data_IF_739845274464
#
_entry.id   IF_739845274464
#
_cell.length_a   1.000
_cell.length_b   1.000
_cell.length_c   1.000
_cell.angle_alpha   90.00
_cell.angle_beta   90.00
_cell.angle_gamma   90.00
#
_symmetry.space_group_name_H-M   'P 1'
#
loop_
_entity.id
_entity.type
_entity.pdbx_description
1 polymer ?
#
# COMPACT_ATOMS: atom_id res chain seq x y z
N UNK A 1 20.64 1.71 2.97
CA UNK A 1 20.16 0.69 3.94
C UNK A 1 18.41 0.79 3.36
N UNK A 2 18.30 -0.79 3.41
CA UNK A 2 17.13 -1.35 2.95
C UNK A 2 15.89 -1.15 3.69
N UNK A 3 14.87 -0.73 3.94
CA UNK A 3 13.46 -0.84 4.75
C UNK A 3 12.80 -2.13 4.60
N UNK A 4 12.84 -2.77 3.28
CA UNK A 4 12.16 -4.18 3.53
C UNK A 4 12.62 -4.84 2.33
N UNK A 5 13.13 -6.14 3.16
CA UNK A 5 14.19 -7.19 2.39
C UNK A 5 12.99 -8.64 2.08
N UNK A 6 13.07 -8.87 0.99
CA UNK A 6 12.54 -9.97 0.46
C UNK A 6 12.88 -10.65 -0.35
N UNK A 7 13.26 -12.00 0.08
CA UNK A 7 14.26 -13.63 -0.53
C UNK A 7 13.58 -14.49 -0.41
N UNK A 8 13.26 -15.06 -1.79
CA UNK A 8 12.94 -16.08 -2.84
C UNK A 8 11.82 -16.62 -1.74
N UNK A 9 10.86 -15.48 -1.77
CA UNK A 9 9.73 -15.92 -1.43
C UNK A 9 8.94 -16.99 -1.80
N UNK A 10 8.20 -18.13 -1.45
CA UNK A 10 6.77 -18.09 -2.05
C UNK A 10 5.78 -18.84 -0.96
N UNK A 11 4.73 -18.65 -2.09
CA UNK A 11 3.58 -18.74 -1.08
C UNK A 11 2.57 -19.78 -1.94
N UNK A 12 1.64 -20.68 -1.47
CA UNK A 12 0.20 -21.44 -2.37
C UNK A 12 -0.69 -21.13 -1.37
N UNK A 13 -1.76 -21.47 -1.73
CA UNK A 13 -3.18 -21.66 -1.27
C UNK A 13 -3.42 -22.79 -1.86
N UNK A 14 -3.96 -24.07 -0.87
CA UNK A 14 -4.14 -25.07 -1.21
C UNK A 14 -2.77 -25.72 -2.31
N UNK A 15 -3.10 -26.28 -3.64
CA UNK A 15 -2.45 -26.76 -4.77
C UNK A 15 -1.80 -25.66 -5.82
N UNK A 16 -2.67 -24.03 -5.24
CA UNK A 16 -2.20 -22.83 -6.49
C UNK A 16 -1.20 -22.70 -5.75
N UNK A 17 0.03 -22.49 -6.39
CA UNK A 17 1.05 -21.47 -6.30
C UNK A 17 0.99 -20.28 -6.48
N UNK A 18 0.90 -19.02 -6.17
CA UNK A 18 0.68 -17.96 -6.70
C UNK A 18 1.61 -16.80 -6.29
N UNK A 19 3.00 -17.11 -5.53
CA UNK A 19 4.00 -16.23 -5.68
C UNK A 19 5.27 -17.84 -5.92
N UNK A 20 6.17 -17.43 -6.58
CA UNK A 20 7.38 -18.53 -7.02
C UNK A 20 8.40 -17.75 -6.86
N UNK A 21 9.28 -17.69 -5.54
CA UNK A 21 10.72 -17.15 -5.98
C UNK A 21 10.47 -15.89 -5.84
N UNK A 22 9.79 -15.59 -5.17
CA UNK A 22 10.09 -13.71 -5.08
C UNK A 22 10.79 -13.55 -4.56
N UNK A 23 12.05 -11.93 -4.53
CA UNK A 23 12.60 -11.37 -4.36
C UNK A 23 12.51 -10.00 -4.56
N UNK A 24 12.95 -9.41 -3.91
CA UNK A 24 12.25 -7.55 -3.51
C UNK A 24 13.02 -6.96 -2.47
N UNK A 25 14.53 -5.64 -2.88
CA UNK A 25 14.29 -5.11 -1.90
C UNK A 25 14.14 -3.57 -2.24
N UNK A 26 13.63 -2.98 -1.14
CA UNK A 26 12.82 -1.46 -1.33
C UNK A 26 13.91 -0.58 -0.29
N UNK A 27 14.72 0.41 -0.15
CA UNK A 27 15.58 1.55 0.02
C UNK A 27 14.22 2.61 0.92
N UNK A 28 14.87 2.81 1.94
CA UNK A 28 13.67 3.93 2.92
C UNK A 28 13.81 5.33 1.76
N UNK A 29 12.43 6.12 1.72
CA UNK A 29 11.63 6.69 0.89
C UNK A 29 11.48 6.44 -0.49
N UNK A 30 12.15 5.12 -1.09
CA UNK A 30 12.15 4.81 -2.10
C UNK A 30 10.58 4.11 -2.31
N UNK A 31 9.77 4.61 -3.73
CA UNK A 31 8.27 3.83 -3.90
C UNK A 31 8.39 3.24 -5.39
N UNK A 32 8.12 2.03 -4.68
CA UNK A 32 7.83 1.07 -5.60
C UNK A 32 6.33 0.81 -6.22
N UNK A 33 6.34 0.77 -7.47
CA UNK A 33 5.14 0.95 -8.26
C UNK A 33 4.78 -0.70 -8.79
N UNK A 34 3.99 -1.60 -8.20
CA UNK A 34 4.01 -3.54 -8.34
C UNK A 34 2.83 -3.32 -9.89
N UNK A 35 2.89 -3.99 -10.65
CA UNK A 35 2.24 -3.67 -11.57
C UNK A 35 1.86 -5.08 -12.60
N UNK A 36 1.03 -5.47 -12.94
CA UNK A 36 0.55 -7.09 -13.96
C UNK A 36 -0.67 -7.19 -13.81
N UNK A 37 -1.17 -8.01 -14.66
CA UNK A 37 -2.62 -8.23 -14.38
C UNK A 37 -2.88 -9.53 -13.40
N UNK A 38 -4.14 -9.11 -12.95
CA UNK A 38 -5.05 -9.65 -12.35
C UNK A 38 -4.79 -11.63 -12.04
N UNK A 39 -4.45 -11.63 -10.79
CA UNK A 39 -4.32 -13.17 -10.37
C UNK A 39 -2.63 -13.40 -10.45
N UNK A 40 -1.78 -11.80 -11.03
CA UNK A 40 -0.02 -12.56 -10.62
C UNK A 40 0.49 -12.14 -9.10
N UNK A 41 -0.44 -12.31 -8.59
CA UNK A 41 0.43 -12.24 -6.87
C UNK A 41 0.62 -10.69 -6.23
N UNK A 42 0.30 -9.66 -6.83
CA UNK A 42 0.59 -8.66 -6.50
C UNK A 42 -0.33 -8.10 -4.95
N UNK A 43 -1.76 -8.43 -4.47
CA UNK A 43 -1.73 -8.24 -3.25
C UNK A 43 -1.86 -9.03 -2.23
N UNK A 44 -0.92 -10.70 -2.53
CA UNK A 44 -0.79 -11.51 -1.95
C UNK A 44 0.72 -11.10 -1.52
N UNK A 45 1.41 -10.26 -2.26
CA UNK A 45 2.86 -10.06 -1.78
C UNK A 45 3.19 -8.62 -0.99
N UNK A 46 1.95 -8.01 -0.91
CA UNK A 46 1.63 -6.64 -0.12
C UNK A 46 1.27 -7.31 1.05
N UNK A 47 0.29 -8.38 1.04
CA UNK A 47 -0.27 -9.65 2.64
C UNK A 47 0.66 -9.65 3.27
N UNK A 48 1.85 -10.87 2.63
CA UNK A 48 2.52 -11.14 3.28
C UNK A 48 3.73 -10.23 3.90
N UNK A 49 4.48 -8.85 3.17
CA UNK A 49 5.01 -7.89 3.72
C UNK A 49 4.43 -7.26 4.83
N UNK A 50 3.01 -7.14 5.44
CA UNK A 50 2.83 -6.63 6.71
C UNK A 50 2.44 -8.39 7.46
N UNK A 51 3.04 -8.81 7.12
CA UNK A 51 2.72 -10.84 7.88
C UNK A 51 0.85 -10.79 8.29
N UNK A 52 0.13 -10.25 6.78
CA UNK A 52 -1.40 -10.95 7.33
C UNK A 52 -1.60 -12.15 6.50
N UNK A 53 -0.65 -12.70 5.56
CA UNK A 53 -0.68 -13.89 4.46
C UNK A 53 0.81 -14.23 5.25
N UNK A 54 1.02 -15.53 5.88
CA UNK A 54 1.64 -16.80 5.86
C UNK A 54 2.87 -17.19 4.72
N UNK A 55 4.33 -16.89 4.58
CA UNK A 55 4.75 -17.86 3.18
C UNK A 55 5.18 -18.90 3.74
N UNK A 56 5.50 -19.94 2.84
CA UNK A 56 5.91 -21.13 3.25
C UNK A 56 7.80 -21.13 3.05
N UNK A 57 8.03 -20.41 2.26
CA UNK A 57 9.59 -20.46 2.12
C UNK A 57 9.94 -19.15 1.60
N UNK A 58 11.13 -19.24 2.04
CA UNK A 58 12.19 -17.75 1.86
C UNK A 58 12.34 -16.99 3.13
N UNK A 59 12.35 -15.52 3.26
CA UNK A 59 12.27 -14.76 4.41
C UNK A 59 11.74 -13.20 3.68
N UNK A 60 10.93 -12.45 4.80
CA UNK A 60 11.11 -11.23 4.69
C UNK A 60 11.66 -10.11 5.66
N UNK A 61 11.99 -9.02 6.30
CA UNK A 61 12.22 -8.35 7.02
C UNK A 61 11.79 -6.73 6.56
N UNK A 62 11.20 -6.21 7.51
CA UNK A 62 10.85 -4.80 7.39
C UNK A 62 11.36 -4.27 8.42
N UNK A 63 11.95 -3.16 8.21
CA UNK A 63 13.20 -2.17 9.26
C UNK A 63 14.26 -3.45 9.92
N UNK A 64 14.60 -4.23 9.49
CA UNK A 64 15.19 -5.22 10.42
C UNK A 64 14.76 -6.47 11.32
N UNK A 65 13.21 -5.91 11.67
CA UNK A 65 12.83 -7.25 11.84
C UNK A 65 11.98 -7.97 10.83
N UNK A 66 12.15 -9.65 11.42
CA UNK A 66 11.78 -10.76 9.96
C UNK A 66 10.09 -10.92 10.45
N UNK A 67 9.33 -11.08 9.47
CA UNK A 67 8.25 -10.66 9.36
C UNK A 67 7.81 -12.34 9.58
N UNK A 68 8.01 -13.68 9.22
CA UNK A 68 8.16 -14.81 9.37
C UNK A 68 8.84 -15.45 10.48
N UNK A 69 9.38 -14.76 11.18
CA UNK A 69 9.97 -15.58 12.63
C UNK A 69 8.69 -15.84 13.33
N UNK A 70 8.47 -16.85 13.66
CA UNK A 70 7.32 -17.10 15.04
C UNK A 70 7.58 -16.62 15.83
N UNK A 71 8.86 -15.61 16.37
CA UNK A 71 8.86 -14.98 17.66
C UNK A 71 8.47 -13.66 17.53
N UNK A 72 8.16 -13.28 16.41
CA UNK A 72 7.75 -11.83 16.10
C UNK A 72 6.11 -11.51 16.10
N UNK A 73 6.42 -10.53 17.11
CA UNK A 73 5.11 -9.63 17.42
C UNK A 73 4.68 -8.79 16.09
N UNK A 74 3.67 -9.38 15.38
CA UNK A 74 3.26 -8.84 14.37
C UNK A 74 2.43 -7.92 14.77
N UNK A 75 2.07 -7.55 15.82
CA UNK A 75 1.14 -6.39 16.54
C UNK A 75 2.14 -5.03 16.35
N UNK A 76 3.69 -4.95 16.88
CA UNK A 76 4.80 -4.58 16.81
C UNK A 76 5.19 -3.79 15.65
N UNK A 77 4.84 -5.07 14.62
CA UNK A 77 5.50 -4.89 12.83
C UNK A 77 4.62 -3.99 12.61
N UNK A 78 2.86 -4.12 12.84
CA UNK A 78 1.79 -3.51 12.05
C UNK A 78 1.77 -1.96 12.33
N UNK A 79 2.69 -1.54 13.78
CA UNK A 79 2.47 -0.13 13.97
C UNK A 79 3.67 0.69 13.07
N UNK A 80 4.66 -0.31 12.51
CA UNK A 80 5.32 0.44 11.36
C UNK A 80 5.19 0.25 10.10
N UNK A 81 3.80 -0.70 9.37
CA UNK A 81 3.54 -1.04 8.40
C UNK A 81 2.34 -0.67 7.89
N UNK A 82 1.58 0.43 7.79
CA UNK A 82 0.10 0.87 7.23
C UNK A 82 0.00 0.28 6.21
N UNK A 83 -1.11 -0.12 5.82
CA UNK A 83 -1.82 -1.07 4.33
C UNK A 83 -3.36 -0.39 4.03
N UNK A 84 -3.29 -0.14 3.17
CA UNK A 84 -4.87 0.49 2.91
C UNK A 84 -5.48 -0.23 1.73
N UNK A 85 -6.21 -0.93 1.55
CA UNK A 85 -6.86 -1.98 0.39
C UNK A 85 -7.74 -1.29 -0.44
N UNK A 86 -7.95 -2.13 -1.21
CA UNK A 86 -8.85 -1.40 -2.38
C UNK A 86 -10.98 -1.48 -2.19
N UNK A 87 -11.30 -1.87 -0.88
CA UNK A 87 -12.18 -1.84 -0.22
C UNK A 87 -11.47 -0.87 0.90
N UNK A 88 -12.39 0.26 1.03
CA UNK A 88 -12.11 1.28 2.47
C UNK A 88 -11.92 0.36 3.95
N UNK A 89 -12.53 -0.59 4.15
CA UNK A 89 -12.75 -1.20 5.35
C UNK A 89 -12.87 0.00 6.17
N UNK A 90 -13.44 0.84 6.26
CA UNK A 90 -14.21 1.48 7.35
C UNK A 90 -14.81 1.02 8.49
N UNK A 91 -15.01 1.51 9.47
CA UNK A 91 -15.74 0.72 10.39
C UNK A 91 -17.29 1.45 9.93
N UNK A 92 -18.38 1.53 9.65
CA UNK A 92 -19.46 2.03 9.25
C UNK A 92 -20.40 2.41 10.60
N UNK A 93 -20.02 2.28 11.73
CA UNK A 93 -20.93 2.51 13.05
C UNK A 93 -20.14 3.80 13.88
N UNK A 94 -18.28 4.39 13.83
CA UNK A 94 -17.66 5.11 13.88
C UNK A 94 -17.74 6.26 13.21
N UNK A 95 -17.69 7.14 13.69
CA UNK A 95 -16.94 8.36 13.13
C UNK A 95 -16.06 8.55 12.43
N UNK A 96 -15.41 9.23 11.10
CA UNK A 96 -14.42 9.20 10.98
C UNK A 96 -13.14 9.80 11.75
N UNK A 97 -13.50 10.50 12.52
CA UNK A 97 -12.62 10.50 13.99
C UNK A 97 -12.12 9.49 14.56
N UNK A 98 -13.49 8.60 14.93
CA UNK A 98 -12.90 7.13 15.74
C UNK A 98 -12.39 6.52 14.80
N UNK A 99 -12.61 6.49 13.56
CA UNK A 99 -12.00 5.55 12.91
C UNK A 99 -10.86 5.60 12.51
N UNK A 100 -10.14 6.60 12.73
CA UNK A 100 -8.82 7.39 12.49
C UNK A 100 -8.18 6.93 13.55
N UNK A 101 -8.70 7.38 15.21
CA UNK A 101 -8.64 7.46 16.37
C UNK A 101 -8.48 5.90 17.22
N UNK A 102 -8.81 5.34 16.54
CA UNK A 102 -9.37 3.68 17.17
C UNK A 102 -7.65 3.12 17.84
N UNK A 103 -7.11 2.84 16.76
CA UNK A 103 -5.47 2.86 16.21
C UNK A 103 -4.52 3.27 17.26
N UNK A 104 -4.73 3.93 17.33
CA UNK A 104 -3.71 5.18 17.92
C UNK A 104 -3.93 5.83 19.47
N UNK A 105 -5.18 5.25 20.31
CA UNK A 105 -5.89 5.07 21.58
C UNK A 105 -6.27 3.43 22.21
N UNK A 106 -6.11 2.46 21.50
CA UNK A 106 -5.67 1.25 21.83
C UNK A 106 -4.35 0.83 21.60
N UNK A 107 -3.89 0.95 20.80
CA UNK A 107 -2.27 0.71 20.28
C UNK A 107 -1.61 1.20 21.08
N UNK A 108 -1.30 2.27 20.66
CA UNK A 108 -0.10 3.69 21.12
C UNK A 108 -0.39 4.13 22.72
N UNK A 109 -2.12 3.77 23.30
CA UNK A 109 -2.15 4.39 24.45
C UNK A 109 -2.33 6.04 24.32
N UNK A 110 -2.46 6.51 23.43
CA UNK A 110 -2.47 7.76 23.14
C UNK A 110 -3.84 8.41 24.16
N UNK A 111 -3.68 9.59 24.96
CA UNK A 111 -4.83 10.67 25.13
C UNK A 111 -5.99 10.52 23.90
N UNK A 112 -7.48 10.65 24.69
CA UNK A 112 -8.53 10.89 23.35
C UNK A 112 -8.08 12.31 22.87
N UNK A 113 -8.01 13.03 23.81
CA UNK A 113 -7.44 14.70 22.88
C UNK A 113 -6.14 14.71 22.15
N UNK A 114 -4.78 14.02 22.20
CA UNK A 114 -4.02 14.16 21.51
C UNK A 114 -4.14 13.20 20.29
N UNK A 115 -4.91 12.14 20.38
CA UNK A 115 -5.60 11.17 19.05
C UNK A 115 -6.78 11.84 18.28
N UNK A 116 -7.39 12.97 18.78
CA UNK A 116 -8.02 14.03 17.98
C UNK A 116 -7.15 14.97 17.17
N UNK A 117 -6.45 16.00 17.48
CA UNK A 117 -5.82 16.01 16.90
C UNK A 117 -4.72 15.97 15.75
N UNK A 118 -4.37 14.12 16.47
CA UNK A 118 -3.86 13.81 15.40
C UNK A 118 -4.69 13.22 14.26
N UNK A 119 -5.99 13.12 14.22
CA UNK A 119 -7.23 12.86 13.59
C UNK A 119 -7.19 14.31 12.42
N UNK A 120 -7.25 15.48 13.00
CA UNK A 120 -7.16 16.47 12.66
C UNK A 120 -5.95 16.81 11.67
N UNK A 121 -4.89 16.65 12.00
CA UNK A 121 -3.63 16.85 11.31
C UNK A 121 -3.27 15.99 9.81
N UNK A 122 -3.80 14.15 10.04
CA UNK A 122 -4.06 13.31 9.10
C UNK A 122 -5.73 13.91 8.03
N UNK A 123 -6.48 14.55 8.57
CA UNK A 123 -7.70 14.45 7.64
C UNK A 123 -7.59 16.04 6.94
N UNK A 124 -6.53 17.18 7.66
CA UNK A 124 -6.14 18.26 6.77
C UNK A 124 -5.04 17.81 5.57
N UNK A 125 -4.36 16.61 5.66
CA UNK A 125 -3.36 16.14 5.07
C UNK A 125 -3.47 15.53 3.34
N UNK A 126 -5.29 14.93 3.86
CA UNK A 126 -6.00 14.60 2.82
C UNK A 126 -7.14 15.34 2.58
N UNK A 127 -7.05 16.34 2.88
CA UNK A 127 -8.28 17.60 2.53
C UNK A 127 -9.57 17.45 2.52
N UNK A 128 -9.94 16.75 4.06
CA UNK A 128 -10.88 16.71 5.21
C UNK A 128 -11.45 16.55 6.16
N UNK A 129 -10.89 18.12 6.75
CA UNK A 129 -10.75 18.31 7.98
C UNK A 129 -12.40 18.36 8.28
N UNK A 130 -13.19 19.18 7.76
CA UNK A 130 -14.15 19.41 7.81
C UNK A 130 -15.51 17.88 7.78
N UNK A 131 -14.72 17.02 7.76
CA UNK A 131 -15.47 15.31 7.50
C UNK A 131 -15.09 14.75 8.84
N UNK A 132 -14.45 15.41 10.02
CA UNK A 132 -13.94 15.20 10.88
C UNK A 132 -14.95 14.24 12.32
N UNK A 133 -16.35 14.46 11.85
CA UNK A 133 -17.34 14.09 13.05
C UNK A 133 -18.20 13.37 12.15
N UNK A 134 -18.23 13.17 10.85
CA UNK A 134 -19.51 12.93 10.00
C UNK A 134 -18.68 11.07 10.09
N UNK A 135 -19.75 10.69 9.36
CA UNK A 135 -20.04 8.90 9.16
C UNK A 135 -19.78 8.53 8.27
N UNK A 136 -19.06 7.01 8.00
CA UNK A 136 -18.89 6.87 6.44
C UNK A 136 -19.70 6.99 5.39
N UNK A 137 -21.43 6.50 5.77
CA UNK A 137 -22.08 7.04 5.01
C UNK A 137 -22.70 7.68 4.37
N UNK A 138 -21.99 9.26 4.85
CA UNK A 138 -22.29 10.77 4.10
C UNK A 138 -20.96 10.95 3.49
N UNK A 139 -20.01 10.25 3.27
CA UNK A 139 -18.89 10.34 1.97
C UNK A 139 -19.34 9.42 1.25
N UNK A 140 -18.32 10.34 -0.19
CA UNK A 140 -18.39 9.77 -1.22
C UNK A 140 -17.06 8.91 -1.51
N UNK A 141 -17.04 8.00 -2.00
CA UNK A 141 -16.06 6.78 -2.34
C UNK A 141 -14.80 6.93 -2.50
N UNK A 142 -14.43 8.28 -3.30
CA UNK A 142 -12.63 8.84 -3.07
C UNK A 142 -12.42 9.58 -1.37
N UNK A 143 -13.55 9.77 -0.88
CA UNK A 143 -13.67 10.51 0.49
C UNK A 143 -13.08 9.24 1.22
N UNK A 144 -14.02 8.13 1.24
CA UNK A 144 -14.04 6.73 1.99
C UNK A 144 -12.69 6.45 1.82
N UNK A 145 -11.99 6.79 0.83
CA UNK A 145 -10.81 6.00 0.40
C UNK A 145 -9.35 6.86 1.22
N UNK A 146 -9.80 8.75 1.27
CA UNK A 146 -8.62 9.47 1.55
C UNK A 146 -8.71 9.09 3.24
N UNK A 147 -9.94 8.73 3.51
CA UNK A 147 -10.25 8.66 5.46
C UNK A 147 -9.20 7.69 5.68
N UNK A 148 -9.39 6.65 5.15
CA UNK A 148 -8.59 4.96 5.14
C UNK A 148 -6.86 5.21 5.18
N UNK A 149 -6.77 5.96 3.87
CA UNK A 149 -5.10 6.61 4.09
C UNK A 149 -5.18 7.49 5.53
N UNK A 150 -5.75 8.28 5.48
CA UNK A 150 -5.67 9.03 7.07
C UNK A 150 -5.81 8.18 8.22
N UNK A 151 -6.66 7.47 8.24
CA UNK A 151 -6.39 5.97 9.44
C UNK A 151 -5.19 5.74 9.65
N UNK A 152 -4.53 5.21 8.17
CA UNK A 152 -3.03 4.95 8.08
C UNK A 152 -2.15 5.42 8.77
N UNK A 153 -2.09 6.72 8.30
CA UNK A 153 -1.14 7.73 8.59
C UNK A 153 -0.96 8.32 9.82
N UNK A 154 -2.18 8.19 10.52
CA UNK A 154 -2.08 8.19 11.86
C UNK A 154 -1.28 7.51 12.82
N UNK A 155 -0.79 6.43 12.36
CA UNK A 155 -0.06 5.73 13.11
C UNK A 155 1.49 5.54 13.07
N UNK A 156 1.62 6.72 12.18
CA UNK A 156 2.54 7.33 11.80
C UNK A 156 3.87 6.18 10.92
N UNK A 157 3.39 5.49 9.92
CA UNK A 157 4.28 4.11 9.71
C UNK A 157 5.42 4.28 9.28
N UNK A 158 6.48 3.42 8.90
CA UNK A 158 7.65 3.85 8.18
C UNK A 158 7.64 3.11 6.18
N UNK A 159 6.41 2.39 6.40
CA UNK A 159 6.41 1.60 4.91
C UNK A 159 4.65 1.93 5.18
N UNK A 160 4.09 2.38 3.97
CA UNK A 160 2.74 2.19 3.29
C UNK A 160 2.82 1.15 2.37
N UNK A 161 1.52 0.63 2.42
CA UNK A 161 1.08 -0.52 1.32
C UNK A 161 -0.18 -0.25 0.42
N UNK A 162 -0.44 -0.11 -0.74
CA UNK A 162 -1.27 0.48 -1.09
C UNK A 162 -2.16 -0.71 -2.38
N UNK A 163 -2.54 -1.38 -2.08
CA UNK A 163 -3.64 -2.60 -2.66
C UNK A 163 -4.59 -2.19 -3.47
N UNK A 164 -4.19 -1.38 -4.96
CA UNK A 164 -5.33 -1.19 -6.32
C UNK A 164 -5.97 -0.04 -5.59
N UNK A 165 -6.17 1.06 -4.62
CA UNK A 165 -6.87 2.27 -3.98
C UNK A 165 -7.42 3.07 -4.82
N UNK A 166 -7.87 2.91 -5.85
CA UNK A 166 -8.14 3.94 -6.85
C UNK A 166 -9.07 2.99 -7.75
N UNK A 167 -8.94 1.29 -7.88
CA UNK A 167 -9.60 0.56 -9.01
C UNK A 167 -11.40 0.37 -8.44
N UNK A 168 -11.97 0.51 -7.72
CA UNK A 168 -13.44 0.91 -7.33
C UNK A 168 -13.93 2.57 -7.25
N UNK A 169 -12.88 3.28 -8.13
CA UNK A 169 -13.66 4.87 -7.89
C UNK A 169 -13.72 5.12 -9.33
N UNK A 170 -15.06 6.45 -9.67
CA UNK A 170 -14.44 6.81 -11.29
C UNK A 170 -13.53 7.45 -11.56
N UNK A 171 -12.99 8.13 -12.60
CA UNK A 171 -12.30 8.82 -13.06
C UNK A 171 -11.73 10.50 -11.87
N UNK A 172 -12.88 11.12 -11.40
CA UNK A 172 -13.06 11.96 -11.04
C UNK A 172 -12.28 11.63 -9.58
N UNK A 173 -13.17 11.07 -8.73
CA UNK A 173 -12.30 10.59 -7.36
C UNK A 173 -11.08 10.19 -7.39
N UNK A 174 -10.70 9.01 -8.08
CA UNK A 174 -9.37 8.31 -8.63
C UNK A 174 -8.29 9.61 -8.72
N UNK A 175 -8.61 10.69 -9.39
CA UNK A 175 -7.72 12.12 -9.22
C UNK A 175 -7.21 12.49 -8.24
N UNK A 176 -8.61 12.57 -7.07
CA UNK A 176 -8.20 13.29 -5.47
C UNK A 176 -7.45 12.00 -5.19
N UNK A 177 -8.10 10.78 -5.42
CA UNK A 177 -6.51 9.73 -4.60
C UNK A 177 -5.56 10.11 -4.75
N UNK A 178 -4.93 10.37 -6.03
CA UNK A 178 -3.75 10.50 -6.62
C UNK A 178 -2.96 11.93 -6.03
N UNK A 179 -3.72 12.71 -5.62
CA UNK A 179 -3.12 13.76 -5.25
C UNK A 179 -2.73 13.76 -3.52
N UNK A 180 -3.56 12.76 -3.15
CA UNK A 180 -2.87 12.37 -1.49
C UNK A 180 -1.99 11.67 -1.71
N UNK A 181 -2.22 10.96 -2.70
CA UNK A 181 -0.43 9.67 -2.69
C UNK A 181 0.53 10.99 -3.14
N UNK A 182 0.35 11.89 -4.27
CA UNK A 182 1.39 12.64 -4.48
C UNK A 182 2.12 13.66 -3.25
N UNK A 183 1.11 13.88 -2.14
CA UNK A 183 1.70 14.19 -1.49
C UNK A 183 2.49 13.73 -0.55
N UNK A 184 1.65 12.53 0.15
CA UNK A 184 2.57 11.61 0.80
C UNK A 184 4.05 10.95 0.28
N UNK A 185 3.84 10.78 -0.67
CA UNK A 185 4.94 10.48 -1.85
C UNK A 185 6.05 12.00 -1.62
N UNK A 186 5.85 13.00 -1.70
CA UNK A 186 6.57 14.20 -1.47
C UNK A 186 7.32 14.18 -0.16
N UNK A 187 6.97 14.00 0.87
CA UNK A 187 7.20 13.67 2.39
C UNK A 187 8.22 12.74 2.58
N UNK A 188 8.30 12.06 1.39
CA UNK A 188 9.74 10.85 1.53
C UNK A 188 8.86 9.53 1.59
N UNK A 189 7.66 9.50 2.12
CA UNK A 189 7.34 7.63 2.46
C UNK A 189 8.05 6.82 1.80
N UNK A 190 8.36 5.58 2.29
CA UNK A 190 8.70 4.41 1.48
C UNK A 190 7.52 3.90 1.24
N UNK A 191 6.76 3.55 -0.12
CA UNK A 191 5.80 2.82 -0.36
C UNK A 191 5.67 1.42 -1.51
N UNK A 192 5.02 1.25 -1.17
CA UNK A 192 4.83 -0.37 -2.37
C UNK A 192 3.48 -0.10 -2.38
N UNK A 193 3.04 -0.02 -3.90
CA UNK A 193 1.76 0.52 -4.49
C UNK A 193 1.52 -0.79 -5.81
N UNK A 194 0.47 -1.08 -5.55
CA UNK A 194 -0.02 -1.97 -6.49
C UNK A 194 -1.61 -1.00 -7.21
N UNK A 195 -1.37 -1.00 -8.74
CA UNK A 195 -1.77 0.03 -9.33
C UNK A 195 -1.96 -0.13 -10.89
N UNK A 196 -2.89 0.24 -11.49
CA UNK A 196 -2.95 0.22 -12.81
C UNK A 196 -3.24 2.32 -13.45
N UNK A 197 -2.68 2.88 -12.03
CA UNK A 197 -2.41 4.35 -12.47
C UNK A 197 -0.97 4.39 -12.83
N UNK A 198 -0.82 4.23 -14.38
CA UNK A 198 0.81 4.34 -14.75
C UNK A 198 1.31 5.82 -15.00
N UNK A 199 0.65 6.77 -15.05
CA UNK A 199 0.90 8.09 -14.86
C UNK A 199 1.52 8.35 -13.71
N UNK A 200 0.78 7.86 -12.84
CA UNK A 200 1.37 8.00 -11.08
C UNK A 200 3.06 7.51 -10.84
N UNK A 201 2.61 6.13 -11.76
CA UNK A 201 3.76 5.17 -11.34
C UNK A 201 5.02 5.78 -12.37
N UNK A 202 5.05 6.06 -13.12
CA UNK A 202 5.89 6.77 -13.95
C UNK A 202 6.32 8.40 -13.53
N UNK A 203 5.39 8.94 -12.60
CA UNK A 203 6.47 10.28 -12.17
C UNK A 203 6.64 10.62 -10.86
N UNK A 204 6.10 9.35 -9.91
CA UNK A 204 6.12 9.03 -8.83
C UNK A 204 7.21 8.12 -7.90
N UNK A 205 6.54 7.05 -8.77
CA UNK A 205 7.43 5.79 -8.69
C UNK A 205 8.97 5.81 -9.02
N UNK A 206 9.85 5.15 -8.21
CA UNK A 206 11.15 5.29 -8.21
C UNK A 206 11.46 4.34 -9.21
N UNK A 207 11.02 2.73 -8.70
CA UNK A 207 11.18 1.90 -9.96
C UNK A 207 9.92 1.44 -9.76
N UNK A 208 9.42 0.55 -10.92
CA UNK A 208 8.52 -0.36 -11.37
C UNK A 208 8.93 -1.67 -11.35
N UNK A 209 7.71 -2.76 -10.73
CA UNK A 209 8.14 -3.93 -10.87
C UNK A 209 6.81 -5.16 -11.42
N UNK A 210 7.71 -5.21 -12.82
CA UNK A 210 6.04 -6.53 -13.00
C UNK A 210 5.91 -7.53 -12.88
N UNK A 211 4.74 -7.85 -12.13
CA UNK A 211 4.96 -9.20 -11.79
C UNK A 211 3.41 -10.29 -12.52
N UNK A 212 4.54 -11.09 -13.09
CA UNK A 212 3.70 -12.68 -14.39
C UNK A 212 3.82 -13.85 -13.48
N UNK A 213 2.46 -14.48 -13.49
CA UNK A 213 2.45 -15.83 -13.36
C UNK A 213 3.01 -16.22 -11.66
N UNK A 214 2.93 -15.35 -11.17
CA UNK A 214 3.80 -15.58 -9.72
C UNK A 214 5.00 -14.89 -8.97
N UNK A 215 5.96 -14.65 -10.16
CA UNK A 215 7.20 -14.24 -9.96
C UNK A 215 7.06 -12.41 -10.27
N UNK A 216 8.28 -11.83 -10.05
CA UNK A 216 8.78 -11.20 -10.38
C UNK A 216 9.55 -10.84 -12.02
N UNK A 217 8.66 -10.27 -13.13
CA UNK A 217 8.79 -11.06 -14.55
C UNK A 217 10.22 -9.92 -15.04
N UNK A 218 9.70 -8.39 -14.63
CA UNK A 218 10.71 -7.14 -15.19
C UNK A 218 10.50 -6.19 -14.28
N UNK A 219 11.73 -5.39 -13.80
CA UNK A 219 11.86 -4.49 -12.95
C UNK A 219 13.03 -3.27 -13.36
N UNK A 220 12.45 -2.19 -13.12
CA UNK A 220 13.58 -0.98 -13.57
C UNK A 220 13.19 0.32 -13.10
N UNK A 221 14.25 1.19 -12.99
CA UNK A 221 13.61 2.90 -13.20
C UNK A 221 12.42 3.06 -13.73
N UNK A 222 11.80 3.62 -12.87
CA UNK A 222 10.17 3.56 -13.36
C UNK A 222 9.55 4.44 -14.78
N UNK A 223 10.33 5.59 -14.87
CA UNK A 223 10.23 6.57 -16.36
C UNK A 223 10.57 5.23 -17.17
N UNK A 224 12.25 4.49 -17.49
CA UNK A 224 12.80 4.29 -18.13
C UNK A 224 12.31 3.03 -18.89
N UNK A 225 11.61 1.94 -17.72
CA UNK A 225 10.76 1.02 -17.74
C UNK A 225 9.62 0.95 -18.65
N UNK A 226 9.07 1.82 -18.28
CA UNK A 226 7.46 2.29 -19.35
C UNK A 226 7.61 2.86 -20.58
N UNK A 227 8.71 3.33 -20.70
CA UNK A 227 8.70 3.43 -21.82
C UNK A 227 9.33 2.85 -22.90
N UNK A 228 10.41 1.57 -22.26
CA UNK A 228 11.19 1.02 -23.03
C UNK A 228 10.98 -0.60 -22.63
N UNK A 229 9.50 -1.01 -22.23
CA UNK A 229 9.68 -2.40 -21.85
C UNK A 229 10.68 -3.28 -22.61
N UNK A 230 11.20 -4.58 -22.20
CA UNK A 230 11.97 -5.26 -22.47
C UNK A 230 11.53 -6.51 -22.84
N UNK A 231 10.45 -7.20 -21.80
CA UNK A 231 9.88 -8.28 -22.06
C UNK A 231 8.51 -8.53 -23.33
N UNK A 232 8.39 -9.42 -24.02
CA UNK A 232 6.99 -9.42 -24.34
C UNK A 232 5.93 -8.79 -23.90
N UNK A 233 5.71 -9.63 -22.72
CA UNK A 233 4.76 -9.73 -21.70
C UNK A 233 4.24 -8.00 -21.29
N UNK A 234 5.99 -7.66 -20.21
CA UNK A 234 5.18 -5.93 -20.52
C UNK A 234 4.86 -5.29 -21.51
N UNK A 235 5.17 -5.43 -22.47
CA UNK A 235 4.98 -4.76 -23.85
C UNK A 235 3.20 -4.74 -23.61
N UNK A 236 2.80 -6.21 -24.13
CA UNK A 236 1.55 -6.42 -24.14
C UNK A 236 0.78 -6.32 -23.26
N UNK A 237 0.98 -6.21 -22.05
CA UNK A 237 0.53 -5.73 -20.53
C UNK A 237 0.26 -3.47 -20.77
N UNK A 238 1.59 -3.36 -21.08
CA UNK A 238 1.50 -1.93 -21.21
C UNK A 238 0.32 -1.47 -22.40
N UNK A 239 -0.12 -2.20 -23.33
CA UNK A 239 -0.29 -1.86 -24.60
C UNK A 239 -1.86 -1.57 -24.23
N UNK A 240 -2.17 -2.79 -23.32
CA UNK A 240 -3.68 -3.15 -22.91
C UNK A 240 -4.50 -2.01 -21.98
N UNK A 241 -3.34 -1.03 -20.77
CA UNK A 241 -3.54 -0.85 -19.93
C UNK A 241 -3.47 1.24 -20.56
N UNK A 242 -2.66 1.28 -21.24
CA UNK A 242 -2.65 2.44 -22.41
C UNK A 242 -3.51 3.24 -23.19
N UNK A 243 -4.35 1.90 -23.53
CA UNK A 243 -5.53 2.32 -24.49
C UNK A 243 -6.55 2.57 -23.96
#
# INVERSE_FOLDING_TARGET
MSLVEIHAISKSYGAVQVLKDVSLEVAKGEIIAVIGRSGSGKSTLLRCVNGLEPIQAGSISVDGVKVNDPKTDLRKLRQQVGIVFQSFNLFPHLSVSDNITLAPRVVKKQAPGEAREIARDVLRRVGLEEKLDAFPSQLSGGQQQRVAIARSLAMQPKLMLFDEVTSALDPELTGEVLKVLESVAQDGMTMILVTHEMGFARRFGSRVVFMHEGRIHEEGQAAALLAEPKTPELKTFLSAVLH
#
